data_IF_017994081269
#
_entry.id   IF_017994081269
#
_cell.length_a   1.000
_cell.length_b   1.000
_cell.length_c   1.000
_cell.angle_alpha   90.00
_cell.angle_beta   90.00
_cell.angle_gamma   90.00
#
_symmetry.space_group_name_H-M   'P 1'
#
loop_
_entity.id
_entity.type
_entity.pdbx_description
1 polymer ?
#
# COMPACT_ATOMS: atom_id res chain seq x y z
N UNK A 1 19.86 -5.18 -37.49
CA UNK A 1 18.87 -5.59 -36.25
C UNK A 1 19.79 -4.26 -35.25
N UNK A 2 18.80 -3.66 -34.43
CA UNK A 2 19.53 -2.05 -33.65
C UNK A 2 19.81 -3.63 -32.49
N UNK A 3 21.16 -3.39 -32.17
CA UNK A 3 22.21 -4.25 -30.85
C UNK A 3 21.93 -3.50 -29.34
N UNK A 4 21.50 -2.32 -29.58
CA UNK A 4 21.43 -1.23 -28.76
C UNK A 4 20.26 -0.79 -27.94
N UNK A 5 18.78 -1.62 -28.69
CA UNK A 5 17.13 -1.17 -27.99
C UNK A 5 16.97 -2.28 -27.55
N UNK A 6 16.20 -2.29 -26.89
CA UNK A 6 15.32 -3.70 -25.56
C UNK A 6 14.41 -3.85 -26.95
N UNK A 7 15.04 -5.28 -27.06
CA UNK A 7 13.60 -6.58 -27.63
C UNK A 7 11.95 -6.05 -28.03
N UNK A 8 11.76 -5.63 -27.10
CA UNK A 8 10.37 -5.20 -27.15
C UNK A 8 10.33 -3.61 -27.55
N UNK A 9 11.34 -2.90 -27.88
CA UNK A 9 11.18 -1.81 -28.90
C UNK A 9 11.80 -1.82 -29.91
N UNK A 10 12.26 -2.77 -30.59
CA UNK A 10 13.43 -2.91 -31.56
C UNK A 10 11.87 -2.61 -32.97
N UNK A 11 11.15 -3.62 -32.48
CA UNK A 11 10.08 -3.67 -33.60
C UNK A 11 9.62 -1.91 -34.12
N UNK A 12 9.12 -1.08 -32.74
CA UNK A 12 8.68 0.05 -32.92
C UNK A 12 9.52 0.93 -33.46
N UNK A 13 10.68 0.93 -33.64
CA UNK A 13 11.56 2.00 -33.42
C UNK A 13 12.11 1.37 -35.02
N UNK A 14 12.39 0.06 -35.45
CA UNK A 14 12.18 -0.01 -37.28
C UNK A 14 11.54 0.96 -37.55
N UNK A 15 10.24 0.88 -37.38
CA UNK A 15 8.97 0.94 -38.05
C UNK A 15 9.10 2.65 -38.41
N UNK A 16 9.58 3.13 -36.42
CA UNK A 16 9.15 4.54 -36.84
C UNK A 16 11.02 5.42 -37.59
N UNK A 17 11.75 4.45 -38.15
CA UNK A 17 12.45 4.69 -38.98
C UNK A 17 12.52 4.20 -40.16
N UNK A 18 10.95 4.09 -40.63
CA UNK A 18 10.66 3.56 -42.04
C UNK A 18 10.72 5.07 -42.74
N UNK A 19 11.03 4.75 -43.74
CA UNK A 19 11.33 5.71 -45.15
C UNK A 19 9.89 6.38 -45.40
N UNK A 20 8.78 5.22 -45.60
CA UNK A 20 7.50 5.37 -45.77
C UNK A 20 6.83 6.16 -44.82
N UNK A 21 6.17 7.67 -44.75
CA UNK A 21 5.30 7.77 -43.99
C UNK A 21 4.54 7.34 -43.04
N UNK A 22 3.89 6.62 -44.23
CA UNK A 22 2.52 6.14 -43.32
C UNK A 22 2.69 4.70 -42.74
N UNK A 23 3.46 3.93 -43.11
CA UNK A 23 4.30 2.45 -42.17
C UNK A 23 4.98 2.98 -40.71
N UNK A 24 4.78 4.89 -40.18
CA UNK A 24 5.23 5.26 -39.09
C UNK A 24 4.08 4.85 -38.30
N UNK A 25 4.45 4.20 -37.09
CA UNK A 25 3.27 4.56 -35.89
C UNK A 25 3.24 5.48 -34.96
N UNK A 26 1.87 5.41 -35.11
CA UNK A 26 1.87 6.91 -34.02
C UNK A 26 2.06 7.04 -32.71
N UNK A 27 2.11 8.44 -32.31
CA UNK A 27 2.18 8.04 -30.38
C UNK A 27 1.30 7.55 -29.68
N UNK A 28 -0.20 6.98 -30.13
CA UNK A 28 -0.68 6.04 -29.35
C UNK A 28 -0.44 5.20 -29.78
N UNK A 29 0.18 4.52 -30.32
CA UNK A 29 0.41 2.76 -30.55
C UNK A 29 1.72 2.96 -29.65
N UNK A 30 2.49 3.71 -29.85
CA UNK A 30 4.02 3.96 -29.35
C UNK A 30 3.68 3.04 -27.85
N UNK A 31 2.54 4.34 -26.95
CA UNK A 31 2.28 4.08 -25.51
C UNK A 31 1.68 2.70 -25.11
N UNK A 32 1.31 2.15 -26.75
CA UNK A 32 0.43 0.66 -25.93
C UNK A 32 2.06 -0.09 -26.09
N UNK A 33 2.99 0.07 -26.53
CA UNK A 33 4.04 -0.83 -26.45
C UNK A 33 4.41 -1.60 -24.65
N UNK A 34 4.44 -2.78 -24.36
CA UNK A 34 4.64 -3.04 -22.75
C UNK A 34 5.90 -3.10 -22.32
N UNK A 35 6.44 -2.57 -22.74
CA UNK A 35 8.06 -1.91 -22.38
C UNK A 35 7.24 -0.50 -21.85
N UNK A 36 6.48 0.43 -21.96
CA UNK A 36 6.02 1.08 -21.38
C UNK A 36 4.96 1.01 -20.16
N UNK A 37 4.81 -0.15 -20.08
CA UNK A 37 3.55 -0.52 -19.07
C UNK A 37 4.10 -1.41 -17.40
N UNK A 38 4.50 0.29 -16.92
CA UNK A 38 5.04 -0.12 -15.87
C UNK A 38 4.04 -0.61 -14.41
N UNK A 39 4.42 -1.47 -14.26
CA UNK A 39 3.04 -1.76 -12.69
C UNK A 39 3.13 -0.86 -11.66
N UNK A 40 4.54 -0.22 -11.32
CA UNK A 40 4.98 0.59 -10.11
C UNK A 40 3.47 2.16 -10.45
N UNK A 41 3.81 2.43 -11.82
CA UNK A 41 3.37 3.69 -12.16
C UNK A 41 2.10 3.29 -12.84
N UNK A 42 1.43 2.52 -12.85
CA UNK A 42 0.24 1.81 -13.05
C UNK A 42 -0.59 1.78 -11.80
N UNK A 43 -0.30 1.36 -10.18
CA UNK A 43 -0.81 1.54 -9.44
C UNK A 43 -0.86 2.99 -8.95
N UNK A 44 0.43 4.24 -9.19
CA UNK A 44 0.43 5.09 -8.50
C UNK A 44 -0.58 5.75 -9.37
N UNK A 45 -1.00 5.22 -10.65
CA UNK A 45 -1.73 6.29 -11.25
C UNK A 45 -3.91 5.87 -10.49
N UNK A 46 -3.28 4.84 -10.08
CA UNK A 46 -4.67 3.80 -9.97
C UNK A 46 -4.65 5.20 -8.36
N UNK A 47 -4.05 5.40 -7.57
CA UNK A 47 -4.08 5.64 -5.99
C UNK A 47 -3.76 7.15 -6.69
N UNK A 48 -3.59 7.75 -7.30
CA UNK A 48 -4.40 9.40 -7.62
C UNK A 48 -5.97 9.43 -7.93
N UNK A 49 -6.34 8.26 -8.39
CA UNK A 49 -8.41 8.34 -8.72
C UNK A 49 -8.68 7.28 -7.82
N UNK A 50 -8.21 6.79 -6.55
CA UNK A 50 -8.56 6.03 -6.02
C UNK A 50 -9.81 6.21 -4.74
N UNK A 51 -9.49 7.20 -4.74
CA UNK A 51 -10.56 7.90 -3.74
C UNK A 51 -12.07 8.83 -4.32
N UNK A 52 -11.89 8.20 -6.06
CA UNK A 52 -13.55 8.24 -6.97
C UNK A 52 -13.58 6.85 -6.57
N UNK A 53 -12.82 6.09 -6.30
CA UNK A 53 -13.76 4.24 -6.16
C UNK A 53 -14.72 3.73 -5.37
N UNK A 54 -15.01 2.99 -5.46
CA UNK A 54 -15.59 2.32 -4.34
C UNK A 54 -14.77 1.39 -3.63
N UNK A 55 -15.52 1.15 -2.13
CA UNK A 55 -14.82 0.61 -1.24
C UNK A 55 -14.06 -0.96 -1.26
N UNK A 56 -14.98 -1.81 -2.25
CA UNK A 56 -14.60 -2.71 -2.97
C UNK A 56 -13.16 -3.03 -3.94
N UNK A 57 -13.23 -1.97 -4.93
CA UNK A 57 -12.34 -1.77 -5.81
C UNK A 57 -10.73 -1.11 -4.57
N UNK A 58 -11.42 0.12 -3.82
CA UNK A 58 -10.24 0.30 -2.48
C UNK A 58 -9.72 -0.93 -1.60
N UNK A 59 -10.45 -1.60 -1.24
CA UNK A 59 -9.69 -2.60 -0.56
C UNK A 59 -9.11 -4.15 -1.61
N UNK A 60 -9.36 -4.04 -2.80
CA UNK A 60 -8.67 -4.92 -3.35
C UNK A 60 -7.27 -4.35 -3.52
N UNK A 61 -7.20 -2.87 -4.08
CA UNK A 61 -6.35 -2.26 -4.45
C UNK A 61 -5.00 -2.32 -3.29
N UNK A 62 -5.35 -1.91 -2.19
CA UNK A 62 -4.27 -2.02 -0.83
C UNK A 62 -4.23 -3.23 -0.75
N UNK A 63 -4.75 -4.40 -0.72
CA UNK A 63 -4.11 -5.64 -0.27
C UNK A 63 -3.59 -6.58 -1.30
N UNK A 64 -3.92 -6.25 -2.34
CA UNK A 64 -3.06 -6.94 -3.97
C UNK A 64 -2.36 -6.35 -4.97
N UNK A 65 -3.20 -4.74 -5.62
CA UNK A 65 -2.43 -4.50 -6.20
C UNK A 65 -1.53 -3.51 -5.65
N UNK A 66 -1.47 -2.70 -4.48
CA UNK A 66 -0.55 -1.99 -3.83
C UNK A 66 0.67 -2.89 -3.26
N UNK A 67 0.71 -3.92 -2.63
CA UNK A 67 1.29 -4.81 -2.22
C UNK A 67 2.19 -5.76 -3.21
N UNK A 68 1.44 -6.00 -4.23
CA UNK A 68 2.20 -6.55 -5.39
C UNK A 68 3.47 -5.72 -5.88
N UNK A 69 3.11 -4.29 -6.12
CA UNK A 69 3.83 -3.49 -6.72
C UNK A 69 4.41 -2.53 -6.06
N UNK A 70 4.52 -2.52 -4.37
CA UNK A 70 5.41 -2.09 -3.68
C UNK A 70 6.68 -2.12 -3.34
N UNK A 71 7.49 -3.30 -3.90
CA UNK A 71 8.89 -3.66 -4.00
C UNK A 71 9.11 -2.80 -5.40
N UNK A 72 8.57 -2.68 -5.96
CA UNK A 72 9.21 -2.01 -7.36
C UNK A 72 9.00 -0.40 -7.58
N UNK A 73 8.04 0.62 -6.67
CA UNK A 73 7.76 1.77 -6.13
C UNK A 73 9.28 2.07 -5.19
N UNK A 74 9.95 3.06 -5.78
CA UNK A 74 10.72 3.52 -5.20
C UNK A 74 10.74 4.13 -4.04
N UNK A 75 11.31 3.93 -2.92
CA UNK A 75 10.99 4.16 -1.45
C UNK A 75 10.84 5.69 -1.05
N UNK A 76 11.31 6.85 -1.70
CA UNK A 76 10.96 7.87 -2.17
C UNK A 76 9.43 8.07 -2.66
N UNK A 77 8.52 7.64 -3.27
CA UNK A 77 7.55 7.84 -3.46
C UNK A 77 6.52 7.22 -2.58
N UNK A 78 6.88 6.07 -1.49
CA UNK A 78 6.07 5.82 -0.38
C UNK A 78 5.83 6.42 0.09
N UNK A 79 6.62 7.38 0.85
CA UNK A 79 6.54 8.68 1.77
C UNK A 79 5.90 9.66 1.32
N UNK A 80 6.33 9.69 -0.12
CA UNK A 80 5.64 11.27 -0.68
C UNK A 80 3.76 10.97 -1.17
N UNK A 81 3.61 10.13 -1.77
CA UNK A 81 2.14 9.83 -2.35
C UNK A 81 1.62 8.53 -1.44
N UNK A 82 2.20 7.28 -1.15
CA UNK A 82 1.26 6.08 -0.69
C UNK A 82 1.52 6.35 0.83
N UNK A 83 1.91 6.79 1.41
CA UNK A 83 1.39 6.67 3.11
C UNK A 83 0.67 8.19 2.91
N UNK A 84 0.85 9.63 2.88
CA UNK A 84 -0.27 9.95 2.78
C UNK A 84 -1.84 9.98 2.19
N UNK A 85 -1.74 9.11 1.40
CA UNK A 85 -3.34 8.41 0.66
C UNK A 85 -3.70 6.97 1.89
N UNK A 86 -2.78 6.47 2.10
CA UNK A 86 -2.99 5.38 3.31
C UNK A 86 -3.87 6.36 4.86
N UNK A 87 -2.64 7.08 5.33
CA UNK A 87 -3.19 8.07 6.18
C UNK A 87 -4.69 8.14 5.75
N UNK A 88 -5.18 8.72 4.97
CA UNK A 88 -6.02 9.15 4.72
C UNK A 88 -7.67 8.28 4.61
N UNK A 89 -7.47 7.07 4.45
CA UNK A 89 -8.14 6.11 4.52
C UNK A 89 -8.09 5.42 6.16
N UNK A 90 -7.30 5.49 6.52
CA UNK A 90 -7.26 5.19 8.14
C UNK A 90 -8.85 5.27 8.69
N UNK A 91 -9.21 6.65 8.30
CA UNK A 91 -10.25 6.80 9.18
C UNK A 91 -11.44 6.18 8.48
N UNK A 92 -11.24 5.48 7.81
CA UNK A 92 -12.39 4.84 7.38
C UNK A 92 -12.68 3.68 6.95
N UNK A 93 -13.28 2.86 8.48
CA UNK A 93 -13.32 1.88 9.07
C UNK A 93 -13.92 0.42 7.87
N UNK A 94 -14.03 0.64 6.86
CA UNK A 94 -14.58 -0.42 5.83
C UNK A 94 -13.24 -0.49 5.63
N UNK A 95 -12.75 0.20 4.78
CA UNK A 95 -10.64 -0.09 4.00
C UNK A 95 -9.84 -0.40 5.10
N UNK A 96 -10.03 -0.08 6.25
CA UNK A 96 -9.42 -0.23 7.42
C UNK A 96 -8.80 -1.41 7.49
N UNK A 97 -8.96 -2.38 7.20
CA UNK A 97 -8.80 -3.89 7.38
C UNK A 97 -7.33 -3.85 5.91
N UNK A 98 -8.08 -3.57 5.01
CA UNK A 98 -7.08 -3.49 4.13
C UNK A 98 -6.15 -2.52 3.75
N UNK A 99 -6.23 -1.38 4.34
CA UNK A 99 -4.93 -0.67 4.27
C UNK A 99 -3.91 -0.87 5.64
N UNK A 100 -4.37 -1.62 6.38
CA UNK A 100 -3.41 -2.21 7.25
C UNK A 100 -2.34 -3.21 6.67
N UNK A 101 -2.28 -4.01 6.35
CA UNK A 101 -1.43 -4.83 5.52
C UNK A 101 -0.52 -3.91 4.87
N UNK A 102 -0.81 -2.42 3.92
CA UNK A 102 0.59 -2.04 3.57
C UNK A 102 1.02 -1.15 4.29
N UNK A 103 0.19 -0.43 5.75
CA UNK A 103 0.97 0.24 7.02
C UNK A 103 1.76 -0.21 7.52
N UNK A 104 1.99 -1.84 7.91
CA UNK A 104 2.74 -3.06 8.34
C UNK A 104 3.94 -3.40 7.29
N UNK A 105 3.70 -3.44 6.02
CA UNK A 105 4.83 -3.37 5.20
C UNK A 105 5.61 -2.28 5.63
N UNK A 106 5.15 -0.95 5.41
CA UNK A 106 6.16 0.41 5.42
C UNK A 106 6.95 0.42 6.67
N UNK A 107 5.82 0.03 8.15
CA UNK A 107 6.41 -0.11 9.09
C UNK A 107 7.47 -0.94 9.14
N UNK A 108 7.95 -2.47 8.36
CA UNK A 108 9.18 -3.24 8.43
C UNK A 108 10.36 -2.55 8.15
N UNK A 109 10.00 -1.99 6.74
CA UNK A 109 11.04 -1.23 6.25
C UNK A 109 11.49 -0.04 6.44
N UNK A 110 10.52 0.70 7.15
CA UNK A 110 10.84 2.08 7.91
C UNK A 110 12.18 1.87 8.99
N UNK A 111 12.68 3.27 9.04
CA UNK A 111 13.85 3.76 10.25
C UNK A 111 13.09 3.93 11.30
N UNK A 112 13.44 3.36 12.50
CA UNK A 112 13.28 4.25 13.39
C UNK A 112 12.85 5.77 13.73
N UNK A 113 13.59 6.44 12.80
CA UNK A 113 13.54 8.00 12.55
C UNK A 113 12.29 8.69 11.56
N UNK A 114 11.84 7.47 10.65
CA UNK A 114 10.56 7.78 9.83
C UNK A 114 9.44 7.34 10.97
N UNK A 115 9.49 5.96 11.32
CA UNK A 115 8.46 5.64 12.21
C UNK A 115 8.27 6.86 13.09
N UNK A 116 8.87 7.36 14.19
CA UNK A 116 8.92 8.25 14.94
C UNK A 116 8.39 9.95 14.68
N UNK A 117 8.59 9.95 13.07
CA UNK A 117 8.37 11.11 12.33
C UNK A 117 7.39 11.52 11.66
N UNK A 118 6.88 10.11 11.13
CA UNK A 118 5.82 10.31 10.29
C UNK A 118 4.84 9.13 10.41
N UNK A 119 5.43 8.28 11.05
CA UNK A 119 3.81 6.75 11.31
C UNK A 119 3.69 7.14 12.46
N UNK A 120 4.08 7.41 13.54
CA UNK A 120 3.98 7.24 15.10
C UNK A 120 2.76 7.44 15.68
N UNK A 121 2.24 8.91 15.09
CA UNK A 121 0.75 9.57 15.25
C UNK A 121 -0.16 8.60 14.67
N UNK A 122 -0.30 8.20 13.33
CA UNK A 122 -0.46 7.27 12.77
C UNK A 122 -1.05 6.25 12.91
N UNK A 123 -0.20 5.73 13.74
CA UNK A 123 0.02 4.28 15.06
C UNK A 123 -1.03 4.47 16.04
N UNK A 124 -0.98 5.67 16.98
CA UNK A 124 -1.52 6.23 17.67
C UNK A 124 -2.88 5.95 17.62
N UNK A 125 -3.50 6.95 16.20
CA UNK A 125 -4.99 6.68 15.79
C UNK A 125 -5.04 5.29 16.02
N UNK A 126 -5.02 4.60 14.48
CA UNK A 126 -5.13 3.10 14.62
C UNK A 126 -4.92 2.38 15.83
N UNK A 127 -4.15 2.77 16.83
CA UNK A 127 -4.80 1.60 18.16
C UNK A 127 -5.89 1.82 19.19
N UNK A 128 -5.79 3.47 19.10
CA UNK A 128 -6.97 4.12 20.14
C UNK A 128 -8.01 3.82 19.40
N UNK A 129 -8.47 3.96 18.20
CA UNK A 129 -9.72 3.99 17.46
C UNK A 129 -10.33 2.53 17.36
N UNK A 130 -11.89 2.49 17.64
CA UNK A 130 -12.51 1.10 17.50
C UNK A 130 -12.48 0.74 16.44
N UNK A 131 -11.81 -0.45 16.08
CA UNK A 131 -11.46 -1.23 14.54
C UNK A 131 -12.41 -2.61 14.75
N UNK A 132 -12.90 -3.36 13.14
CA UNK A 132 -13.06 -4.68 13.24
C UNK A 132 -12.36 -5.57 13.54
N UNK A 133 -12.89 -6.82 14.18
CA UNK A 133 -12.22 -7.80 14.53
C UNK A 133 -10.60 -8.26 13.42
N UNK A 134 -11.41 -8.37 12.02
CA UNK A 134 -9.81 -8.48 11.08
C UNK A 134 -8.53 -7.72 11.16
N UNK A 135 -9.09 -6.21 10.99
CA UNK A 135 -8.22 -4.88 11.71
C UNK A 135 -7.23 -5.51 13.11
N UNK A 136 -7.69 -5.57 13.73
CA UNK A 136 -7.16 -6.51 15.39
C UNK A 136 -6.24 -7.25 15.22
N UNK A 137 -6.97 -8.69 14.40
CA UNK A 137 -6.41 -9.67 14.08
C UNK A 137 -4.89 -9.65 13.26
N UNK A 138 -5.28 -8.89 12.33
CA UNK A 138 -3.42 -8.12 11.81
C UNK A 138 -2.97 -7.17 12.36
N UNK A 139 -3.13 -6.64 13.28
CA UNK A 139 -2.35 -5.81 14.31
C UNK A 139 -1.97 -6.90 15.62
N UNK A 140 -2.31 -7.96 16.21
CA UNK A 140 -1.58 -8.62 16.93
C UNK A 140 -0.95 -9.74 15.96
N UNK A 141 -0.99 -10.21 15.10
CA UNK A 141 -0.34 -10.72 14.40
C UNK A 141 1.17 -10.18 13.89
N UNK A 142 1.48 -8.66 13.64
CA UNK A 142 2.19 -7.83 13.72
C UNK A 142 2.85 -7.20 14.95
N UNK A 143 2.38 -7.32 16.24
CA UNK A 143 2.41 -7.05 17.21
C UNK A 143 3.71 -6.99 17.21
N UNK A 144 4.79 -7.68 17.11
CA UNK A 144 5.76 -7.91 17.58
C UNK A 144 7.03 -6.48 16.44
N UNK A 145 6.43 -6.23 15.24
CA UNK A 145 6.86 -5.33 15.06
C UNK A 145 6.88 -4.03 15.21
N UNK A 146 5.73 -3.71 15.69
CA UNK A 146 4.92 -2.85 16.16
C UNK A 146 5.92 -2.02 17.27
N UNK A 147 5.79 -3.07 18.44
CA UNK A 147 6.56 -3.01 20.17
C UNK A 147 8.31 -2.51 19.58
N UNK A 148 8.73 -3.10 18.73
CA UNK A 148 9.80 -3.26 18.66
C UNK A 148 10.42 -1.20 17.65
N UNK A 149 9.66 -1.01 16.79
CA UNK A 149 9.61 0.42 16.92
C UNK A 149 9.08 0.99 17.53
N UNK A 150 7.90 1.24 18.66
CA UNK A 150 7.38 1.80 19.49
C UNK A 150 8.04 2.06 20.58
N UNK A 151 8.71 3.37 21.21
CA UNK A 151 9.31 3.60 22.57
C UNK A 151 7.97 2.92 23.53
N UNK A 152 8.78 2.60 24.90
CA UNK A 152 8.27 1.58 25.95
C UNK A 152 7.26 2.11 26.19
N UNK A 153 7.35 3.51 26.33
CA UNK A 153 6.33 4.69 27.37
C UNK A 153 4.97 4.72 26.30
N UNK A 154 5.40 4.61 25.10
CA UNK A 154 3.63 4.60 24.40
C UNK A 154 3.34 3.05 24.45
N UNK A 155 4.42 2.35 24.45
CA UNK A 155 3.26 0.80 23.73
C UNK A 155 2.38 0.46 25.57
N UNK A 156 3.06 1.17 26.66
CA UNK A 156 2.00 0.95 27.67
C UNK A 156 0.72 1.81 27.67
N UNK A 157 1.03 2.75 27.30
CA UNK A 157 -0.12 3.70 26.87
C UNK A 157 -0.93 3.45 25.46
N UNK A 158 -0.69 2.98 24.52
CA UNK A 158 -1.65 2.73 23.25
C UNK A 158 -1.83 1.26 22.93
N UNK A 159 -0.62 0.37 23.27
CA UNK A 159 -0.74 -0.74 22.84
C UNK A 159 -1.84 -2.14 24.23
N UNK A 160 -1.29 -1.76 25.23
CA UNK A 160 -2.11 -2.67 26.51
C UNK A 160 -3.52 -2.54 26.25
N UNK A 161 -4.05 -0.90 26.21
CA UNK A 161 -5.27 -0.85 26.23
C UNK A 161 -5.85 -1.59 25.06
N UNK A 162 -5.27 -1.68 23.92
CA UNK A 162 -5.76 -2.46 22.83
C UNK A 162 -5.81 -3.85 22.65
N UNK A 163 -4.84 -4.30 23.86
CA UNK A 163 -4.73 -5.83 23.99
C UNK A 163 -5.74 -6.21 24.53
N UNK A 164 -5.91 -5.50 26.32
CA UNK A 164 -7.03 -5.61 26.93
C UNK A 164 -8.21 -5.21 26.08
N UNK A 165 -9.06 -4.49 25.81
CA UNK A 165 -10.00 -4.47 24.34
C UNK A 165 -10.29 -5.76 24.04
N UNK A 166 -9.04 -6.41 23.37
CA UNK A 166 -9.05 -7.68 22.04
C UNK A 166 -9.72 -8.53 22.89
N UNK A 167 -8.95 -8.98 24.29
CA UNK A 167 -9.34 -10.19 25.09
C UNK A 167 -11.04 -10.47 25.22
N UNK A 168 -11.29 -9.20 25.73
CA UNK A 168 -12.73 -8.76 26.12
C UNK A 168 -13.94 -8.86 25.22
N UNK A 169 -13.20 -8.35 23.89
CA UNK A 169 -14.05 -8.56 22.74
C UNK A 169 -14.28 -10.17 22.10
N UNK A 170 -12.88 -10.62 22.70
CA UNK A 170 -12.76 -12.18 22.17
C UNK A 170 -13.46 -13.12 23.17
N UNK A 171 -13.80 -12.68 24.48
CA UNK A 171 -14.44 -13.62 25.57
C UNK A 171 -16.24 -13.64 25.19
N UNK A 172 -16.67 -12.08 24.99
CA UNK A 172 -17.84 -12.40 24.36
C UNK A 172 -18.43 -12.85 23.55
N UNK A 173 -17.68 -13.67 22.14
CA UNK A 173 -17.58 -14.68 21.25
C UNK A 173 -17.82 -16.27 22.12
N UNK A 174 -16.72 -16.41 23.03
CA UNK A 174 -16.90 -17.84 23.66
C UNK A 174 -17.47 -17.79 24.77
N UNK A 175 -18.25 -16.79 25.23
CA UNK A 175 -19.77 -17.15 26.31
C UNK A 175 -21.21 -17.03 25.43
N UNK A 176 -20.89 -16.84 23.78
CA UNK A 176 -22.42 -17.05 23.00
C UNK A 176 -22.89 -18.43 22.52
N UNK A 177 -22.01 -19.63 22.73
CA UNK A 177 -21.89 -20.67 22.19
C UNK A 177 -21.43 -22.39 23.40
N UNK A 178 -22.60 -21.81 24.17
CA UNK A 178 -22.81 -22.74 25.48
C UNK A 178 -24.16 -23.21 25.86
#
# INVERSE_FOLDING_TARGET
>A
MLPRVPVPLQEATSRLVNKEPTARPTAQLLQLIKYFIDPAVNALKFLDVVNMKDTSQKSHFYKVTLMETMPLIPRKLWWQNVWPMLQAEINNGEVLAAVLQPVITLLQEATHTEYETIMAPTMKVILSSPKSIQATVTLLENLHLIIEKTQREDVNADIMPMLFASFDSSTIQVQFNS
#
